data_IF_763078417105
#
_entry.id   IF_763078417105
#
_cell.length_a   1.000
_cell.length_b   1.000
_cell.length_c   1.000
_cell.angle_alpha   90.00
_cell.angle_beta   90.00
_cell.angle_gamma   90.00
#
_symmetry.space_group_name_H-M   'P 1'
#
loop_
_entity.id
_entity.type
_entity.pdbx_description
1 polymer ?
#
# COMPACT_ATOMS: atom_id res chain seq x y z
N UNK A 1 19.91 19.01 10.77
CA UNK A 1 21.00 19.77 9.76
C UNK A 1 21.81 20.97 10.68
N UNK A 2 20.65 21.73 11.22
CA UNK A 2 20.80 22.78 12.25
C UNK A 2 21.48 22.48 13.46
N UNK A 3 21.35 20.80 14.05
CA UNK A 3 21.44 20.13 15.28
C UNK A 3 23.16 19.34 15.04
N UNK A 4 23.02 19.23 14.08
CA UNK A 4 24.46 18.82 13.38
C UNK A 4 25.60 19.75 12.55
N UNK A 5 25.60 21.30 13.00
CA UNK A 5 26.59 22.32 12.48
C UNK A 5 26.08 22.88 10.94
N UNK A 6 24.97 21.90 10.14
CA UNK A 6 24.77 22.65 8.71
C UNK A 6 23.33 23.51 8.95
N UNK A 7 23.48 24.54 8.61
CA UNK A 7 22.13 25.26 8.12
C UNK A 7 21.85 25.58 6.90
N UNK A 8 20.69 25.04 6.58
CA UNK A 8 20.52 24.95 5.38
C UNK A 8 19.65 25.82 4.86
N UNK A 9 19.05 27.00 5.60
CA UNK A 9 18.39 27.84 5.63
C UNK A 9 18.06 28.87 4.47
N UNK A 10 19.38 29.76 4.13
CA UNK A 10 19.71 29.99 3.18
C UNK A 10 19.96 29.58 1.47
N UNK A 11 19.73 28.34 1.38
CA UNK A 11 20.27 27.08 0.34
C UNK A 11 18.85 26.61 0.17
N UNK A 12 16.87 27.38 0.72
CA UNK A 12 16.18 26.82 0.32
C UNK A 12 15.67 27.57 -1.44
N UNK A 13 15.58 27.08 -2.30
CA UNK A 13 15.08 27.62 -3.38
C UNK A 13 13.29 27.35 -3.35
N UNK A 14 12.94 26.08 -2.61
CA UNK A 14 11.89 25.84 -2.99
C UNK A 14 11.11 25.33 -1.86
N UNK A 15 10.29 25.97 -1.20
CA UNK A 15 9.20 25.15 -0.10
C UNK A 15 7.63 24.92 -0.09
N UNK A 16 7.55 23.16 0.12
CA UNK A 16 6.50 23.24 0.04
C UNK A 16 5.72 22.24 1.26
N UNK A 17 4.64 22.98 1.41
CA UNK A 17 4.29 22.04 3.07
C UNK A 17 3.08 21.23 2.91
N UNK A 18 2.73 20.25 2.75
CA UNK A 18 1.65 19.22 3.43
C UNK A 18 0.98 18.97 4.78
N UNK A 19 -0.06 19.12 4.95
CA UNK A 19 -0.48 18.81 6.13
C UNK A 19 -1.69 17.60 6.21
N UNK A 20 -2.32 17.01 7.23
CA UNK A 20 -3.25 15.93 7.11
C UNK A 20 -4.47 16.52 6.09
N UNK A 21 -4.62 18.01 6.17
CA UNK A 21 -6.05 18.10 5.91
C UNK A 21 -5.68 18.08 4.36
N UNK A 22 -4.60 18.32 3.85
CA UNK A 22 -4.32 18.33 2.49
C UNK A 22 -4.41 16.77 1.92
N UNK A 23 -3.82 15.98 2.61
CA UNK A 23 -3.63 14.96 2.42
C UNK A 23 -5.52 13.84 2.13
N UNK A 24 -6.45 14.58 3.20
CA UNK A 24 -7.60 14.22 3.16
C UNK A 24 -8.23 14.87 2.05
N UNK A 25 -7.94 16.22 1.69
CA UNK A 25 -8.41 17.00 0.75
C UNK A 25 -8.19 16.43 -1.01
N UNK A 26 -6.85 15.70 -0.58
CA UNK A 26 -6.31 15.49 -2.18
C UNK A 26 -6.28 13.75 -2.66
N UNK A 27 -6.16 12.97 -1.52
CA UNK A 27 -6.59 11.76 -1.60
C UNK A 27 -7.49 10.82 -0.98
N UNK A 28 -8.23 11.49 -0.25
CA UNK A 28 -9.62 10.87 0.69
C UNK A 28 -8.94 9.95 1.99
N UNK A 29 -7.94 10.32 2.37
CA UNK A 29 -7.53 9.85 3.38
C UNK A 29 -7.63 10.19 4.52
N UNK A 30 -8.74 9.01 5.09
CA UNK A 30 -9.45 9.60 6.70
C UNK A 30 -8.36 10.13 7.24
N UNK A 31 -8.75 10.90 8.46
CA UNK A 31 -7.91 12.03 9.09
C UNK A 31 -6.45 11.95 8.31
N UNK A 32 -6.53 12.21 7.37
CA UNK A 32 -5.14 12.44 6.11
C UNK A 32 -3.51 11.83 6.38
N UNK A 33 -4.17 9.86 6.97
CA UNK A 33 -3.23 8.88 7.44
C UNK A 33 -2.86 8.14 5.93
N UNK A 34 -1.61 8.29 5.96
CA UNK A 34 -1.21 7.84 5.19
C UNK A 34 -0.62 5.96 4.95
N UNK A 35 -1.20 5.44 5.91
CA UNK A 35 -0.95 4.07 5.76
C UNK A 35 -2.31 3.36 6.28
N UNK A 36 -3.69 4.18 6.12
CA UNK A 36 -5.26 3.82 7.02
C UNK A 36 -5.15 3.72 8.24
N UNK A 37 -5.56 2.53 8.70
CA UNK A 37 -5.31 2.19 10.26
C UNK A 37 -4.55 1.52 10.59
N UNK A 38 -4.29 2.35 11.73
CA UNK A 38 -2.82 2.24 12.44
C UNK A 38 -2.61 0.72 13.13
N UNK A 39 -1.40 0.68 12.47
CA UNK A 39 -0.72 -0.34 12.80
C UNK A 39 -0.34 -0.78 14.43
N UNK A 40 -0.71 -0.19 15.46
CA UNK A 40 -0.52 0.53 16.74
C UNK A 40 -0.34 -0.81 17.91
N UNK A 41 -1.17 -2.03 17.48
CA UNK A 41 -1.45 -2.86 17.89
C UNK A 41 -1.31 -4.52 17.03
N UNK A 42 -0.85 -5.20 17.14
CA UNK A 42 -0.82 -6.59 16.53
C UNK A 42 -2.70 -6.84 15.43
N UNK A 43 -3.46 -6.44 16.74
CA UNK A 43 -4.90 -7.36 16.54
C UNK A 43 -5.83 -6.42 15.88
N UNK A 44 -5.06 -4.67 15.50
CA UNK A 44 -5.64 -3.92 14.17
C UNK A 44 -5.27 -3.87 12.77
N UNK A 45 -4.47 -4.61 12.30
CA UNK A 45 -3.90 -5.24 11.00
C UNK A 45 -5.23 -6.02 10.69
N UNK A 46 -6.19 -7.02 11.41
CA UNK A 46 -6.63 -8.27 11.35
C UNK A 46 -8.27 -7.23 11.22
N UNK A 47 -8.49 -6.04 11.53
CA UNK A 47 -9.87 -4.89 11.39
C UNK A 47 -9.76 -4.14 10.27
N UNK A 48 -8.82 -4.63 9.77
CA UNK A 48 -8.84 -3.77 7.97
C UNK A 48 -10.13 -4.80 7.15
N UNK A 49 -10.65 -4.09 6.37
CA UNK A 49 -11.84 -4.71 5.23
C UNK A 49 -10.96 -6.06 4.91
N UNK A 50 -11.71 -6.88 4.74
CA UNK A 50 -11.14 -8.05 3.67
C UNK A 50 -11.20 -7.78 2.64
N UNK A 51 -10.63 -8.19 1.07
CA UNK A 51 -10.24 -7.47 -0.24
C UNK A 51 -11.71 -8.10 -0.76
N UNK A 52 -12.92 -8.54 -0.10
CA UNK A 52 -14.28 -9.00 -0.86
C UNK A 52 -15.13 -8.65 0.33
N UNK A 53 -16.07 -7.80 0.20
CA UNK A 53 -17.52 -7.70 0.89
C UNK A 53 -18.42 -9.35 1.13
N UNK A 54 -18.38 -9.30 2.66
CA UNK A 54 -19.26 -10.23 2.76
C UNK A 54 -20.90 -10.24 2.82
N UNK A 55 -21.27 -8.78 2.58
CA UNK A 55 -22.72 -8.42 2.23
C UNK A 55 -23.01 -7.77 1.53
N UNK A 56 -22.17 -7.66 0.43
CA UNK A 56 -22.42 -6.84 -1.21
C UNK A 56 -21.75 -7.55 -1.75
N UNK A 57 -22.90 -9.00 -2.87
CA UNK A 57 -22.01 -9.59 -3.99
C UNK A 57 -21.02 -8.20 -4.58
N UNK A 58 -20.45 -8.70 -5.64
CA UNK A 58 -19.62 -8.18 -6.72
C UNK A 58 -19.57 -7.13 -6.18
N UNK A 59 -18.69 -6.24 -4.55
CA UNK A 59 -18.04 -5.46 -3.70
C UNK A 59 -16.44 -6.15 -3.32
N UNK A 60 -15.31 -5.39 -4.19
CA UNK A 60 -14.16 -5.56 -3.60
C UNK A 60 -13.56 -4.69 -2.80
N UNK A 61 -12.53 -4.75 -2.00
CA UNK A 61 -11.37 -3.66 -1.49
C UNK A 61 -10.05 -3.66 -1.80
N UNK A 62 -9.41 -3.07 -2.55
CA UNK A 62 -8.04 -2.93 -3.07
C UNK A 62 -7.57 -1.65 -1.77
N UNK A 63 -6.29 -1.31 -1.67
CA UNK A 63 -5.46 -0.24 -1.44
C UNK A 63 -4.99 -0.58 0.47
N UNK A 64 -4.53 0.66 0.81
CA UNK A 64 -3.53 0.43 1.95
C UNK A 64 -4.68 0.41 3.14
N UNK A 65 -5.91 0.94 3.03
CA UNK A 65 -6.84 0.83 3.95
C UNK A 65 -7.45 -0.52 4.03
N UNK A 66 -7.29 -1.71 3.05
CA UNK A 66 -7.51 -3.11 2.80
C UNK A 66 -6.29 -3.59 3.36
N UNK A 67 -6.99 -5.15 3.74
CA UNK A 67 -6.13 -6.27 4.01
C UNK A 67 -4.96 -6.48 2.72
N UNK A 68 -4.00 -6.62 2.67
CA UNK A 68 -3.10 -6.60 3.90
C UNK A 68 -2.73 -5.31 4.66
N UNK A 69 -2.27 -4.51 4.33
CA UNK A 69 -2.11 -3.28 4.70
C UNK A 69 -1.57 -2.03 3.80
N UNK A 70 -1.49 -0.89 4.62
CA UNK A 70 -0.72 0.03 3.96
C UNK A 70 1.03 0.17 3.21
N UNK A 71 1.31 1.14 2.58
CA UNK A 71 2.68 0.46 1.82
C UNK A 71 2.66 0.35 0.54
N UNK A 72 3.64 0.40 -0.54
CA UNK A 72 3.57 0.17 -1.69
C UNK A 72 3.78 -1.78 -2.09
N UNK A 73 4.35 -2.63 -1.45
CA UNK A 73 4.13 -3.85 -1.57
C UNK A 73 2.58 -4.37 -1.08
N UNK A 74 2.09 -3.92 -0.14
CA UNK A 74 1.51 -4.43 0.43
C UNK A 74 -0.33 -3.73 0.00
N UNK A 75 0.12 -2.29 -1.15
CA UNK A 75 -1.18 -2.28 -1.61
C UNK A 75 -1.07 -3.13 -2.64
N UNK A 76 -0.34 -3.24 -3.27
CA UNK A 76 0.34 -4.06 -4.67
C UNK A 76 -0.95 -5.34 -4.40
N UNK A 77 0.07 -6.41 -2.94
CA UNK A 77 -0.47 -7.57 -3.16
C UNK A 77 -1.93 -7.13 -2.97
N UNK A 78 -2.39 -6.14 -2.03
CA UNK A 78 -4.19 -5.86 -1.92
C UNK A 78 -4.45 -5.97 -2.71
N UNK A 79 -4.14 -5.09 -4.15
CA UNK A 79 -4.91 -4.85 -5.39
C UNK A 79 -4.88 -6.69 -6.38
N UNK A 80 -3.85 -7.72 -6.39
CA UNK A 80 -3.29 -8.91 -6.60
C UNK A 80 -4.50 -9.27 -6.04
N UNK A 81 -4.97 -9.91 -5.02
CA UNK A 81 -5.98 -10.52 -4.16
C UNK A 81 -7.38 -9.80 -4.02
N UNK A 82 -7.62 -8.42 -4.55
CA UNK A 82 -8.73 -8.25 -4.91
C UNK A 82 -9.25 -8.71 -7.01
N UNK A 83 -8.35 -8.82 -7.19
CA UNK A 83 -8.22 -9.36 -8.92
C UNK A 83 -8.50 -10.64 -8.99
N UNK A 84 -7.66 -11.34 -7.79
CA UNK A 84 -8.04 -13.41 -7.84
C UNK A 84 -9.50 -13.22 -7.76
N UNK A 85 -9.94 -12.53 -6.81
CA UNK A 85 -11.31 -13.01 -6.01
C UNK A 85 -12.31 -12.27 -7.05
N UNK A 86 -12.02 -11.39 -7.91
CA UNK A 86 -12.87 -10.89 -8.64
C UNK A 86 -12.96 -12.19 -10.08
N UNK A 87 -11.76 -12.55 -10.38
CA UNK A 87 -11.74 -13.95 -11.30
C UNK A 87 -12.23 -15.00 -10.66
N UNK A 88 -12.13 -15.65 -9.39
CA UNK A 88 -12.83 -16.36 -9.27
C UNK A 88 -14.20 -16.04 -9.15
N UNK A 89 -14.81 -15.24 -8.48
CA UNK A 89 -16.65 -15.33 -9.06
C UNK A 89 -16.82 -14.79 -10.36
N UNK A 90 -16.12 -14.25 -11.31
CA UNK A 90 -16.79 -14.31 -12.69
C UNK A 90 -16.15 -15.55 -13.55
N UNK A 91 -16.14 -16.40 -12.69
CA UNK A 91 -15.21 -17.47 -13.30
C UNK A 91 -13.57 -17.58 -13.88
N UNK A 92 -13.47 -16.93 -14.17
CA UNK A 92 -12.13 -16.93 -14.71
C UNK A 92 -10.82 -17.47 -14.35
N UNK A 93 -9.48 -18.06 -14.72
CA UNK A 93 -8.75 -18.61 -13.98
C UNK A 93 -7.53 -17.41 -14.37
N UNK A 94 -6.81 -17.05 -13.28
CA UNK A 94 -5.45 -16.88 -13.56
C UNK A 94 -4.61 -17.26 -13.62
N UNK A 95 -3.74 -17.48 -14.39
CA UNK A 95 -2.64 -18.14 -14.82
C UNK A 95 -2.04 -17.44 -13.68
N UNK A 96 -0.59 -17.66 -12.52
CA UNK A 96 0.24 -17.40 -11.93
C UNK A 96 1.72 -17.58 -12.69
N UNK A 97 1.93 -16.29 -13.23
CA UNK A 97 2.99 -15.97 -13.94
C UNK A 97 4.38 -16.83 -12.64
N UNK A 98 5.12 -17.64 -13.34
CA UNK A 98 6.17 -18.34 -11.84
C UNK A 98 7.24 -17.26 -12.54
N UNK A 99 7.81 -16.24 -10.83
CA UNK A 99 8.68 -15.39 -10.99
C UNK A 99 9.90 -16.90 -10.97
N UNK A 100 10.63 -17.15 -11.91
CA UNK A 100 11.70 -17.77 -11.91
C UNK A 100 13.25 -16.97 -11.51
N UNK A 101 13.43 -17.07 -10.34
CA UNK A 101 14.68 -16.49 -9.71
C UNK A 101 15.28 -17.98 -10.11
N UNK A 102 16.36 -17.32 -10.95
CA UNK A 102 17.99 -18.11 -10.86
C UNK A 102 18.90 -17.22 -11.34
N UNK A 103 18.88 -16.32 -10.21
CA UNK A 103 20.71 -15.75 -9.89
C UNK A 103 21.63 -17.08 -9.71
N UNK A 104 22.22 -17.57 -11.01
CA UNK A 104 22.95 -18.75 -10.65
C UNK A 104 23.32 -18.81 -11.97
N UNK A 105 24.51 -17.94 -12.55
CA UNK A 105 25.42 -18.21 -13.46
C UNK A 105 26.35 -17.04 -13.55
N UNK A 106 26.99 -16.63 -12.66
CA UNK A 106 28.36 -16.06 -12.18
C UNK A 106 29.60 -17.02 -11.09
N UNK A 107 29.86 -18.26 -11.46
CA UNK A 107 31.10 -19.32 -11.07
C UNK A 107 31.39 -20.17 -12.27
N UNK A 108 32.13 -19.77 -12.94
CA UNK A 108 33.51 -20.42 -13.74
C UNK A 108 34.04 -19.21 -14.51
N UNK A 109 35.22 -18.78 -13.93
CA UNK A 109 35.96 -18.43 -14.22
C UNK A 109 37.41 -18.75 -14.05
#
# INVERSE_FOLDING_TARGET
LKQVGIDIRDQIEIEQTYTPADFYNHYGSNRGSIYGISSNRRSTAFRRPANRSRLIKGLYFAGGASHPGGGIPLVLLSGKMAAELIAEDAGVVITKQQTRHRATEITES
#
